data_IF_886489287385
#
_entry.id   IF_886489287385
#
_cell.length_a   1.000
_cell.length_b   1.000
_cell.length_c   1.000
_cell.angle_alpha   90.00
_cell.angle_beta   90.00
_cell.angle_gamma   90.00
#
_symmetry.space_group_name_H-M   'P 1'
#
loop_
_entity.id
_entity.type
_entity.pdbx_description
1 polymer ?
#
# COMPACT_ATOMS: atom_id res chain seq x y z
N UNK A 1 14.19 -16.14 9.60
CA UNK A 1 13.39 -15.96 8.69
C UNK A 1 12.14 -15.36 8.40
N UNK A 2 11.89 -13.94 9.19
CA UNK A 2 10.50 -12.90 9.17
C UNK A 2 10.80 -11.35 8.88
N UNK A 3 12.62 -11.74 8.77
CA UNK A 3 13.08 -9.91 8.88
C UNK A 3 12.79 -9.75 6.76
N UNK A 4 13.61 -11.01 6.29
CA UNK A 4 13.18 -10.74 4.43
C UNK A 4 12.12 -10.45 3.94
N UNK A 5 11.03 -10.91 4.95
CA UNK A 5 9.61 -11.39 3.88
C UNK A 5 9.27 -9.56 4.16
N UNK A 6 9.29 -9.06 5.72
CA UNK A 6 9.24 -7.72 6.02
C UNK A 6 9.59 -6.82 5.29
N UNK A 7 11.18 -6.78 4.90
CA UNK A 7 11.59 -6.05 4.05
C UNK A 7 11.27 -5.84 2.81
N UNK A 8 11.22 -7.10 1.93
CA UNK A 8 10.32 -6.89 0.80
C UNK A 8 8.50 -6.20 0.73
N UNK A 9 8.08 -6.92 2.00
CA UNK A 9 6.89 -6.34 1.96
C UNK A 9 6.65 -4.21 2.03
N UNK A 10 7.71 -4.32 2.59
CA UNK A 10 8.08 -2.62 2.66
C UNK A 10 8.42 -2.13 1.95
N UNK A 11 8.70 -3.02 0.49
CA UNK A 11 8.86 -1.87 -0.76
C UNK A 11 8.08 -2.56 -1.62
N UNK A 12 6.44 -2.99 -1.55
CA UNK A 12 5.53 -3.00 -2.15
C UNK A 12 4.30 -2.54 -1.43
N UNK A 13 3.34 -2.29 -1.89
CA UNK A 13 1.93 -1.54 -1.65
C UNK A 13 0.97 -2.65 -1.83
N UNK A 14 -0.22 -2.16 -1.26
CA UNK A 14 -1.43 -3.45 -1.29
C UNK A 14 -2.76 -2.47 -1.39
N UNK A 15 -3.75 -2.53 -2.03
CA UNK A 15 -5.05 -1.85 -2.10
C UNK A 15 -6.07 -2.69 -1.70
N UNK A 16 -6.63 -1.72 -0.83
CA UNK A 16 -7.68 -2.67 0.26
C UNK A 16 -9.01 -2.32 0.10
N UNK A 17 -9.96 -2.49 -0.53
CA UNK A 17 -11.66 -1.86 -0.73
C UNK A 17 -12.22 -1.67 0.62
N UNK A 18 -12.73 -0.60 0.87
CA UNK A 18 -13.33 -0.03 2.03
C UNK A 18 -15.07 -0.23 1.80
N UNK A 19 -16.01 0.36 2.81
CA UNK A 19 -16.85 0.63 2.36
C UNK A 19 -17.77 1.46 1.31
N UNK A 20 -16.56 2.79 1.46
CA UNK A 20 -17.01 4.05 0.85
C UNK A 20 -15.95 4.29 -0.36
N UNK A 21 -14.53 3.80 0.09
CA UNK A 21 -13.80 4.43 -1.28
C UNK A 21 -12.06 2.91 -0.78
N UNK A 22 -11.46 2.97 -1.75
CA UNK A 22 -10.30 2.25 -2.00
C UNK A 22 -9.23 2.90 -0.72
N UNK A 23 -8.06 2.17 -0.21
CA UNK A 23 -7.26 2.65 0.18
C UNK A 23 -5.69 2.00 -0.10
N UNK A 24 -4.98 2.56 -0.38
CA UNK A 24 -3.35 2.78 -0.84
C UNK A 24 -2.88 1.84 0.57
N UNK A 25 -1.97 1.16 0.85
CA UNK A 25 -1.07 0.78 2.12
C UNK A 25 0.12 0.19 1.47
N UNK A 26 1.12 0.19 2.59
CA UNK A 26 2.51 0.04 2.20
C UNK A 26 1.98 -1.66 2.75
N UNK A 27 2.82 -2.61 1.89
CA UNK A 27 2.48 -3.80 2.05
C UNK A 27 3.03 -4.26 3.71
N UNK A 28 4.01 -3.83 4.16
CA UNK A 28 4.46 -4.13 5.40
C UNK A 28 3.10 -3.45 6.42
N UNK A 29 2.16 -2.97 6.31
CA UNK A 29 1.34 -2.32 7.56
C UNK A 29 0.70 -3.21 8.00
N UNK A 30 1.08 -3.02 9.56
CA UNK A 30 0.52 -4.11 10.20
C UNK A 30 -0.95 -4.29 10.52
N UNK A 31 -1.63 -2.89 10.53
CA UNK A 31 -2.90 -2.85 10.63
C UNK A 31 -3.59 -3.00 9.75
N UNK A 32 -3.37 -3.84 8.53
CA UNK A 32 -4.06 -4.24 7.57
C UNK A 32 -3.72 -5.56 6.95
N UNK A 33 -4.26 -6.70 7.66
CA UNK A 33 -3.37 -7.65 7.50
C UNK A 33 -3.59 -8.53 6.63
N UNK A 34 -5.03 -8.31 6.05
CA UNK A 34 -5.44 -8.68 4.43
C UNK A 34 -4.36 -8.47 3.42
N UNK A 35 -3.50 -9.22 2.72
CA UNK A 35 -2.83 -9.42 1.76
C UNK A 35 -3.38 -9.50 0.72
N UNK A 36 -4.43 -8.98 -0.07
CA UNK A 36 -5.00 -9.38 -1.13
C UNK A 36 -4.04 -8.46 -2.15
N UNK A 37 -3.29 -9.19 -2.33
CA UNK A 37 -1.90 -8.56 -3.66
C UNK A 37 -1.39 -7.90 -2.86
N UNK A 38 0.51 -8.32 -3.37
CA UNK A 38 1.15 -6.80 -3.05
C UNK A 38 1.01 -6.28 -4.43
N UNK A 39 1.57 -5.06 -5.08
CA UNK A 39 1.76 -4.10 -6.57
C UNK A 39 2.71 -3.73 -6.28
N UNK A 40 3.60 -3.29 -7.45
CA UNK A 40 4.82 -2.65 -7.63
C UNK A 40 4.64 -1.39 -7.14
N UNK A 41 5.75 -0.65 -7.27
CA UNK A 41 5.97 1.14 -7.12
C UNK A 41 5.10 1.81 -8.19
N UNK A 42 5.25 1.14 -9.25
CA UNK A 42 4.46 2.17 -10.93
C UNK A 42 3.30 2.26 -10.45
N UNK A 43 2.64 0.42 -10.25
CA UNK A 43 1.13 0.20 -10.02
C UNK A 43 0.91 1.23 -8.67
N UNK A 44 1.23 1.40 -7.80
CA UNK A 44 1.01 2.53 -6.58
C UNK A 44 1.00 3.39 -6.69
N UNK A 45 1.72 4.02 -7.57
CA UNK A 45 1.52 5.75 -8.48
C UNK A 45 0.36 5.85 -9.21
N UNK A 46 0.44 4.78 -9.61
CA UNK A 46 -1.10 4.94 -10.99
C UNK A 46 -2.14 4.72 -9.98
N UNK A 47 -2.12 4.14 -9.09
CA UNK A 47 -3.36 4.13 -8.35
C UNK A 47 -3.33 4.89 -7.29
N UNK A 48 -2.53 5.94 -7.09
CA UNK A 48 -2.75 7.25 -6.13
C UNK A 48 -3.24 8.55 -7.26
N UNK A 49 -3.29 8.38 -8.66
CA UNK A 49 -3.67 8.86 -9.27
C UNK A 49 -5.06 8.73 -9.59
N UNK A 50 -6.06 7.40 -9.19
CA UNK A 50 -7.52 7.11 -9.15
C UNK A 50 -7.74 7.98 -7.95
N UNK A 51 -9.12 8.61 -8.39
CA UNK A 51 -10.11 9.16 -7.24
C UNK A 51 -10.50 9.10 -5.92
N UNK A 52 -10.88 7.83 -6.52
CA UNK A 52 -11.22 6.76 -5.94
C UNK A 52 -10.20 5.95 -4.26
N UNK A 53 -9.11 6.24 -4.56
CA UNK A 53 -8.06 5.36 -4.29
C UNK A 53 -7.08 6.48 -3.11
N UNK A 54 -7.32 6.39 -1.71
CA UNK A 54 -6.41 7.39 -0.96
C UNK A 54 -5.36 6.79 0.20
N UNK A 55 -4.58 7.25 0.18
CA UNK A 55 -3.38 6.86 0.72
C UNK A 55 -3.25 7.02 2.22
N UNK A 56 -3.40 5.81 3.06
CA UNK A 56 -3.81 5.97 4.37
C UNK A 56 -2.05 6.44 5.67
N UNK A 57 -3.08 7.12 5.68
CA UNK A 57 -2.55 8.11 6.56
C UNK A 57 -1.38 7.95 7.38
N UNK A 58 -1.84 6.35 8.05
CA UNK A 58 -1.29 5.56 9.44
C UNK A 58 0.17 5.22 8.77
N UNK A 59 0.19 3.99 7.72
CA UNK A 59 1.33 3.51 6.79
C UNK A 59 1.79 4.53 5.88
N UNK A 60 1.72 6.42 6.10
CA UNK A 60 1.74 6.81 4.59
C UNK A 60 2.87 6.31 3.44
N UNK A 61 1.67 5.50 3.05
CA UNK A 61 2.14 4.60 1.78
C UNK A 61 2.72 5.66 0.31
N UNK A 62 2.29 6.68 0.63
CA UNK A 62 2.72 7.63 -0.45
C UNK A 62 4.27 8.49 -0.16
N UNK A 63 4.68 8.15 0.67
CA UNK A 63 6.01 8.43 1.46
C UNK A 63 7.08 7.82 0.12
N UNK A 64 7.99 8.74 -0.57
CA UNK A 64 9.08 7.90 -1.73
C UNK A 64 8.23 7.82 -3.08
N UNK A 65 6.66 7.81 -3.31
CA UNK A 65 5.80 7.70 -4.39
C UNK A 65 5.75 9.11 -4.96
N UNK A 66 5.82 10.05 -4.41
CA UNK A 66 5.73 11.45 -5.30
C UNK A 66 6.78 11.99 -4.71
N UNK A 67 7.58 12.35 -6.14
CA UNK A 67 8.86 13.00 -5.75
C UNK A 67 8.55 14.14 -6.67
#
# INVERSE_FOLDING_TARGET
MHAAKRARAERSWKIQPQRSSTALHRGGCATCPDLVGLISREDAIAALEEPDIEPREVCRPDTGLRG
#
